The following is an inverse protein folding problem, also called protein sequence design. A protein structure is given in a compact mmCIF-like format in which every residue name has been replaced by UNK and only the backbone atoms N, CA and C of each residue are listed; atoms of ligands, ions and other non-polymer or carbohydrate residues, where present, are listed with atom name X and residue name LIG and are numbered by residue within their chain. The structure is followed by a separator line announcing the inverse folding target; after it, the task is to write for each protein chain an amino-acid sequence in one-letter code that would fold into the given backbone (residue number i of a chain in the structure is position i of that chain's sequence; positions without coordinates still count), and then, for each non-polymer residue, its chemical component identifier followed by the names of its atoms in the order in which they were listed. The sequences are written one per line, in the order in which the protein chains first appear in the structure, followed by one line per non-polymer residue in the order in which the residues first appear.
data_IF_981455979380
#
_entry.id   IF_981455979380
#
_cell.length_a   1.000
_cell.length_b   1.000
_cell.length_c   1.000
_cell.angle_alpha   90.00
_cell.angle_beta   90.00
_cell.angle_gamma   90.00
#
_symmetry.space_group_name_H-M   'P 1'
#
loop_
_entity.id
_entity.type
_entity.pdbx_description
1 polymer ?
#
# COMPACT_ATOMS: atom_id res chain seq x y z
N UNK A 1 -5.89 14.87 0.82
CA UNK A 1 -5.45 14.01 1.90
C UNK A 1 -4.64 12.99 1.21
N UNK A 2 -2.93 12.78 1.72
CA UNK A 2 -2.17 11.92 0.81
C UNK A 2 -3.06 10.40 0.69
N UNK A 3 -2.17 10.16 -0.88
CA UNK A 3 -2.39 8.58 -0.92
C UNK A 3 -1.74 7.37 0.20
N UNK A 4 -1.31 7.69 0.79
CA UNK A 4 0.00 6.84 1.76
C UNK A 4 -1.16 6.89 3.04
N UNK A 5 -2.00 8.08 3.53
CA UNK A 5 -3.37 7.78 4.42
C UNK A 5 -3.83 6.96 4.20
N UNK A 6 -4.74 7.29 2.35
CA UNK A 6 -5.84 6.88 1.70
C UNK A 6 -5.52 4.99 1.73
N UNK A 7 -4.68 4.72 1.47
CA UNK A 7 -3.97 3.14 1.68
C UNK A 7 -4.08 2.19 2.95
N UNK A 8 -3.23 3.33 4.25
CA UNK A 8 -3.57 3.03 5.43
C UNK A 8 -5.00 2.74 5.62
N UNK A 9 -5.81 3.36 5.58
CA UNK A 9 -6.83 4.02 6.09
C UNK A 9 -7.92 2.49 5.26
N UNK A 10 -7.41 2.40 4.01
CA UNK A 10 -8.51 0.72 3.45
C UNK A 10 -7.76 -0.40 4.02
N UNK A 11 -6.28 -0.57 4.44
CA UNK A 11 -5.81 -1.80 4.49
C UNK A 11 -6.20 -1.28 6.46
N UNK A 12 -6.80 -0.65 7.28
CA UNK A 12 -7.36 -0.65 8.66
C UNK A 12 -6.36 -0.86 9.51
N UNK A 13 -5.06 -0.62 9.44
CA UNK A 13 -3.93 -0.38 10.39
C UNK A 13 -3.84 0.56 10.95
N UNK A 14 -2.54 0.75 12.13
CA UNK A 14 -2.30 1.43 12.57
C UNK A 14 -1.01 2.12 11.75
N UNK A 15 -0.39 3.37 12.27
CA UNK A 15 0.41 4.13 11.70
C UNK A 15 2.07 3.32 11.94
N UNK A 16 2.12 2.78 12.94
CA UNK A 16 2.91 1.97 13.61
C UNK A 16 3.12 0.34 12.45
N UNK A 17 1.95 -0.04 12.93
CA UNK A 17 1.80 -1.63 12.22
C UNK A 17 2.15 -0.99 10.67
N UNK A 18 2.00 0.11 10.11
CA UNK A 18 2.15 0.63 8.66
C UNK A 18 3.54 0.01 8.40
N UNK A 19 4.14 1.27 9.09
CA UNK A 19 5.47 1.58 8.80
C UNK A 19 6.75 0.40 9.28
N UNK A 20 6.03 -0.20 10.47
CA UNK A 20 7.01 -2.10 10.74
C UNK A 20 6.86 -2.85 9.35
N UNK A 21 5.29 -3.22 8.10
CA UNK A 21 5.41 -3.75 7.30
C UNK A 21 6.42 -3.14 6.18
N UNK A 22 6.64 -2.18 6.36
CA UNK A 22 7.28 -1.39 5.07
C UNK A 22 8.92 -1.16 6.10
N UNK A 23 9.39 -1.74 6.67
CA UNK A 23 10.77 -1.29 7.44
C UNK A 23 11.47 0.47 7.71
N UNK A 24 10.53 1.01 7.90
CA UNK A 24 10.40 2.15 8.67
C UNK A 24 10.08 2.54 10.00
N UNK A 25 10.10 4.14 10.42
CA UNK A 25 9.93 4.61 11.32
C UNK A 25 8.11 5.07 11.55
N UNK A 26 7.35 4.94 12.59
CA UNK A 26 5.58 5.35 12.38
C UNK A 26 6.16 7.14 12.52
N UNK A 27 7.33 8.00 12.65
CA UNK A 27 7.27 9.27 12.75
C UNK A 27 7.68 9.47 10.64
N UNK A 28 8.59 8.20 9.74
CA UNK A 28 7.89 8.25 8.88
C UNK A 28 7.10 8.41 7.94
N UNK A 29 5.78 7.54 8.14
CA UNK A 29 4.26 7.39 7.97
C UNK A 29 3.49 9.01 8.10
N UNK A 30 3.56 9.11 9.37
CA UNK A 30 3.39 10.57 9.71
C UNK A 30 3.61 11.95 8.41
N UNK A 31 5.12 11.68 8.24
CA UNK A 31 5.72 12.41 7.02
C UNK A 31 4.71 12.62 6.20
N UNK A 32 4.93 11.41 5.93
CA UNK A 32 4.52 10.59 4.34
C UNK A 32 2.76 11.44 4.24
N UNK A 33 1.89 11.10 5.49
CA UNK A 33 0.74 11.41 5.42
C UNK A 33 0.16 12.65 5.25
N UNK A 34 1.02 13.91 5.09
CA UNK A 34 0.96 14.81 5.92
C UNK A 34 1.57 15.74 4.45
N UNK A 35 2.22 14.77 3.63
CA UNK A 35 3.32 15.39 2.14
C UNK A 35 4.39 16.12 2.68
N UNK A 36 4.67 16.19 4.04
CA UNK A 36 6.51 16.84 4.03
C UNK A 36 7.28 16.12 3.42
N UNK A 37 7.59 14.71 2.98
CA UNK A 37 8.41 14.12 2.52
C UNK A 37 7.65 13.45 1.75
N UNK A 38 7.82 12.57 0.40
CA UNK A 38 7.84 11.49 -0.15
C UNK A 38 8.48 10.27 -0.03
N UNK A 39 7.70 9.49 0.23
CA UNK A 39 8.28 8.08 0.18
C UNK A 39 9.57 7.56 -1.61
N UNK A 40 10.56 7.25 -1.16
CA UNK A 40 11.53 6.77 -2.01
C UNK A 40 11.08 5.80 -2.80
N UNK A 41 11.71 5.55 -4.06
CA UNK A 41 10.86 4.42 -4.86
C UNK A 41 10.84 3.42 -4.44
N UNK A 42 12.07 2.98 -3.91
CA UNK A 42 12.42 1.33 -2.87
C UNK A 42 10.98 1.61 -1.68
N UNK A 43 10.87 2.78 -0.86
CA UNK A 43 10.05 2.97 0.12
C UNK A 43 8.41 2.45 -0.81
N UNK A 44 7.78 3.26 -1.94
CA UNK A 44 7.06 2.94 -2.49
C UNK A 44 7.08 1.32 -3.02
N UNK A 45 7.90 0.35 -3.51
CA UNK A 45 7.70 -0.97 -3.97
C UNK A 45 7.46 -1.41 -2.75
N UNK A 46 8.17 -1.31 -1.26
CA UNK A 46 7.61 -1.81 0.30
C UNK A 46 6.06 -1.42 0.34
N UNK A 47 5.81 -0.42 0.02
CA UNK A 47 4.54 -0.23 0.44
C UNK A 47 3.42 -0.84 -0.71
N UNK A 48 3.39 -1.34 -1.88
CA UNK A 48 2.92 -1.78 -2.95
C UNK A 48 2.87 -3.72 -2.25
N UNK A 49 4.40 -4.07 -2.07
CA UNK A 49 4.25 -5.33 -1.74
C UNK A 49 3.49 -5.63 -0.40
N UNK A 50 3.61 -4.74 0.42
CA UNK A 50 2.99 -5.14 1.55
C UNK A 50 1.12 -4.91 2.12
N UNK A 51 0.70 -3.99 0.60
CA UNK A 51 -0.48 -3.76 0.54
C UNK A 51 -0.93 -5.32 -0.21
N UNK A 52 0.01 -5.91 -0.85
CA UNK A 52 -0.89 -6.46 -1.72
C UNK A 52 -0.71 -7.76 -1.04
N UNK A 53 0.29 -8.15 0.03
CA UNK A 53 0.10 -8.78 1.42
C UNK A 53 -0.66 -9.01 1.95
N UNK A 54 -1.66 -7.91 2.25
CA UNK A 54 -2.76 -8.01 2.97
C UNK A 54 -3.98 -8.01 2.05
N UNK A 55 -4.14 -7.67 1.00
CA UNK A 55 -5.24 -7.96 0.41
C UNK A 55 -5.19 -6.88 -0.59
N UNK A 56 -4.56 -5.70 -0.73
CA UNK A 56 -4.70 -4.55 -1.57
C UNK A 56 -4.28 -4.55 -2.57
N UNK A 57 -4.51 -4.71 -4.21
CA UNK A 57 -3.86 -4.68 -5.22
C UNK A 57 -3.66 -3.55 -5.79
N UNK A 58 -2.45 -2.96 -5.29
CA UNK A 58 -2.45 -1.43 -5.63
C UNK A 58 -0.41 -1.17 -6.22
N UNK A 59 -0.29 -0.67 -7.05
CA UNK A 59 0.86 0.22 -7.94
C UNK A 59 1.57 1.78 -7.68
N UNK A 60 2.85 1.79 -8.05
CA UNK A 60 3.34 3.00 -7.82
C UNK A 60 2.54 3.86 -8.35
N UNK A 61 1.89 4.44 -9.11
CA UNK A 61 0.86 5.22 -9.59
C UNK A 61 0.15 5.38 -8.49
N UNK A 62 -0.37 4.71 -7.68
CA UNK A 62 -1.34 5.12 -6.65
C UNK A 62 -0.68 5.65 -5.48
N UNK A 63 0.49 5.24 -5.21
CA UNK A 63 1.52 5.48 -4.66
C UNK A 63 1.44 7.09 -4.80
N UNK A 64 1.82 7.67 -5.86
CA UNK A 64 2.46 9.09 -6.10
C UNK A 64 1.20 9.75 -7.37
N UNK A 65 0.81 9.15 -7.75
CA UNK A 65 -0.27 9.64 -8.56
C UNK A 65 -2.04 9.81 -8.02
N UNK A 66 -2.27 10.26 -9.45
CA UNK A 66 -3.97 10.63 -8.92
C UNK A 66 -5.08 9.12 -9.21
N UNK A 67 -4.67 8.23 -9.79
CA UNK A 67 -4.99 7.32 -9.86
C UNK A 67 -6.10 7.08 -8.40
N UNK A 68 -7.46 6.60 -8.94
CA UNK A 68 -8.08 6.20 -8.16
C UNK A 68 -8.00 4.88 -7.25
N UNK A 69 -7.71 4.68 -5.87
CA UNK A 69 -7.72 3.55 -5.42
C UNK A 69 -8.58 2.13 -5.36
N UNK A 70 -8.20 1.02 -5.35
CA UNK A 70 -9.03 0.41 -5.72
C UNK A 70 -9.88 -0.03 -4.28
N UNK A 71 -10.99 -0.36 -4.73
CA UNK A 71 -12.49 -0.70 -3.42
C UNK A 71 -11.61 -1.55 -3.00
N UNK A 72 -11.59 -2.11 -1.61
CA UNK A 72 -11.26 -3.00 -0.81
C UNK A 72 -12.27 -4.28 -1.55
N UNK A 73 -12.83 -4.68 -2.48
CA UNK A 73 -13.15 -5.76 -2.94
C UNK A 73 -12.93 -6.84 -2.59
N UNK A 74 -12.96 -7.41 -1.59
CA UNK A 74 -12.14 -8.75 -1.05
C UNK A 74 -12.43 -9.79 -1.84
N UNK A 75 -12.52 -10.28 -3.11
CA UNK A 75 -12.30 -11.06 -3.84
C UNK A 75 -10.95 -11.89 -3.25
N UNK A 76 -11.44 -12.93 -2.79
CA UNK A 76 -10.29 -14.05 -2.52
C UNK A 76 -10.04 -14.33 -3.77
N UNK A 77 -8.34 -14.56 -4.39
CA UNK A 77 -8.32 -15.24 -5.19
C UNK A 77 -8.16 -16.46 -5.19
N UNK A 78 -8.66 -16.57 -6.90
CA UNK A 78 -8.68 -17.99 -7.73
C UNK A 78 -7.10 -18.24 -7.99
N UNK A 79 -6.54 -18.73 -6.93
CA UNK A 79 -5.43 -19.31 -7.59
C UNK A 79 -6.26 -20.63 -8.76
N UNK A 80 -5.81 -20.85 -9.64
CA UNK A 80 -6.25 -22.27 -10.19
C UNK A 80 -6.30 -21.71 -11.91
N UNK A 81 -4.95 -21.38 -12.48
CA UNK A 81 -4.83 -22.03 -13.84
C UNK A 81 -3.73 -23.24 -13.80
N UNK A 82 -4.36 -24.46 -13.57
CA UNK A 82 -3.79 -25.64 -14.27
C UNK A 82 -3.58 -25.56 -15.24
N UNK A 83 -1.66 -26.09 -15.73
CA UNK A 83 -1.50 -26.32 -16.81
C UNK A 83 -2.20 -27.46 -17.81
N UNK A 84 -2.65 -27.19 -19.07
CA UNK A 84 -2.95 -27.82 -19.79
C UNK A 84 -2.58 -27.67 -21.74
N UNK A 85 -1.17 -28.53 -21.56
CA UNK A 85 -0.76 -29.29 -22.77
C UNK A 85 0.03 -29.95 -22.60
#
# INVERSE_FOLDING_TARGET
MSNVKAIRALLQITQQAFADGIGCTQSNIAQYERGQTEPSPGRARRIVEFARGLGLAISLEHVYGDVELPTCTGEARSVGEASHA
#
